data_IF_519206195626
#
_entry.id   IF_519206195626
#
_cell.length_a   1.000
_cell.length_b   1.000
_cell.length_c   1.000
_cell.angle_alpha   90.00
_cell.angle_beta   90.00
_cell.angle_gamma   90.00
#
_symmetry.space_group_name_H-M   'P 1'
#
loop_
_entity.id
_entity.type
_entity.pdbx_description
1 polymer ?
#
# COMPACT_ATOMS: atom_id res chain seq x y z
N UNK A 1 12.48 6.96 -11.40
CA UNK A 1 11.84 5.06 -11.88
C UNK A 1 10.62 5.25 -12.02
N UNK A 2 10.00 4.98 -13.18
CA UNK A 2 8.73 5.15 -13.03
C UNK A 2 7.33 4.14 -12.70
N UNK A 3 6.49 4.33 -12.64
CA UNK A 3 5.24 3.12 -11.57
C UNK A 3 5.70 1.51 -12.77
N UNK A 4 5.61 1.76 -13.56
CA UNK A 4 5.69 0.29 -14.87
C UNK A 4 6.92 -0.13 -14.35
N UNK A 5 8.27 0.00 -14.12
CA UNK A 5 9.82 -0.15 -13.10
C UNK A 5 9.23 -0.87 -11.71
N UNK A 6 8.54 -0.17 -11.27
CA UNK A 6 8.73 -1.01 -9.67
C UNK A 6 7.15 -2.19 -9.98
N UNK A 7 6.28 -1.75 -10.91
CA UNK A 7 5.47 -3.09 -10.41
C UNK A 7 5.83 -4.15 -11.44
N UNK A 8 6.63 -3.95 -11.96
CA UNK A 8 7.88 -4.94 -12.87
C UNK A 8 8.60 -5.52 -11.72
N UNK A 9 9.17 -4.99 -10.71
CA UNK A 9 10.10 -5.46 -9.53
C UNK A 9 9.07 -6.13 -8.45
N UNK A 10 8.35 -5.81 -8.31
CA UNK A 10 7.48 -6.04 -7.29
C UNK A 10 6.81 -7.52 -7.77
N UNK A 11 6.40 -7.84 -9.12
CA UNK A 11 5.83 -9.24 -9.74
C UNK A 11 7.00 -9.93 -9.14
N UNK A 12 8.65 -10.09 -9.95
CA UNK A 12 9.14 -10.74 -9.57
C UNK A 12 9.64 -11.44 -8.11
N UNK A 13 9.43 -10.22 -6.84
CA UNK A 13 9.97 -10.94 -6.13
C UNK A 13 8.56 -11.53 -4.98
N UNK A 14 6.94 -11.55 -5.21
CA UNK A 14 6.02 -11.66 -5.42
C UNK A 14 6.11 -13.16 -5.58
N UNK A 15 6.67 -13.58 -6.99
CA UNK A 15 6.75 -15.04 -7.43
C UNK A 15 7.57 -15.64 -6.87
N UNK A 16 8.47 -15.09 -6.49
CA UNK A 16 9.92 -15.87 -5.46
C UNK A 16 10.04 -15.98 -4.71
N UNK A 17 9.42 -15.57 -3.78
CA UNK A 17 8.43 -15.25 -2.57
C UNK A 17 7.83 -16.70 -2.02
N UNK A 18 7.03 -16.80 -2.93
CA UNK A 18 5.58 -18.03 -3.13
C UNK A 18 6.45 -19.25 -3.42
N UNK A 19 7.54 -19.04 -4.97
CA UNK A 19 7.80 -20.31 -5.74
C UNK A 19 8.75 -21.10 -4.77
N UNK A 20 9.82 -20.23 -3.92
CA UNK A 20 11.52 -20.84 -2.93
C UNK A 20 10.55 -20.55 -1.50
N UNK A 21 9.12 -20.52 -1.20
CA UNK A 21 8.66 -20.70 -0.07
C UNK A 21 10.05 -19.89 1.06
N UNK A 22 10.95 -19.44 0.86
CA UNK A 22 11.63 -18.70 1.85
C UNK A 22 10.82 -18.51 3.14
N UNK A 23 11.80 -19.14 4.36
CA UNK A 23 10.69 -18.91 5.53
C UNK A 23 11.21 -16.96 5.81
N UNK A 24 10.11 -16.33 5.25
CA UNK A 24 10.10 -15.47 5.66
C UNK A 24 9.76 -15.31 7.11
N UNK A 25 10.56 -14.47 8.31
CA UNK A 25 10.38 -13.90 9.89
C UNK A 25 9.12 -13.53 9.64
N UNK A 26 8.43 -12.71 8.78
CA UNK A 26 7.42 -11.72 8.66
C UNK A 26 6.26 -12.32 7.63
N UNK A 27 5.10 -12.46 8.01
CA UNK A 27 3.94 -12.40 7.34
C UNK A 27 3.39 -11.34 6.78
N UNK A 28 4.13 -11.69 5.37
CA UNK A 28 3.46 -10.54 4.72
C UNK A 28 2.81 -10.50 3.24
N UNK A 29 1.92 -9.28 2.89
CA UNK A 29 1.64 -9.41 1.13
C UNK A 29 1.71 -7.65 1.12
N UNK A 30 2.54 -7.59 -0.59
CA UNK A 30 2.41 -6.74 -1.08
C UNK A 30 1.45 -5.88 -2.23
N UNK A 31 1.38 -4.48 -1.94
CA UNK A 31 0.30 -3.48 -3.05
C UNK A 31 1.64 -3.31 -4.13
N UNK A 32 0.58 -2.61 -4.97
CA UNK A 32 1.26 -2.04 -5.97
C UNK A 32 1.01 -0.38 -6.33
N UNK A 33 1.53 -0.28 -7.60
CA UNK A 33 1.52 1.61 -7.74
C UNK A 33 -0.01 1.99 -7.92
N UNK A 34 -0.43 0.79 -8.79
CA UNK A 34 -2.17 0.51 -9.11
C UNK A 34 -3.35 0.91 -7.73
N UNK A 35 -2.86 0.22 -6.58
CA UNK A 35 -3.45 0.10 -5.32
C UNK A 35 -3.09 1.42 -4.94
N UNK A 36 -2.06 2.43 -4.53
CA UNK A 36 -2.03 3.47 -4.19
C UNK A 36 -2.35 4.75 -4.76
N UNK A 37 -2.72 4.15 -5.94
CA UNK A 37 -2.88 5.64 -6.82
C UNK A 37 -4.58 5.49 -6.93
N UNK A 38 -5.82 4.34 -7.02
CA UNK A 38 -6.78 4.10 -6.67
C UNK A 38 -7.44 4.62 -5.13
N UNK A 39 -6.62 4.56 -4.43
CA UNK A 39 -6.19 4.62 -2.78
C UNK A 39 -6.35 6.39 -2.72
N UNK A 40 -5.92 7.35 -3.13
CA UNK A 40 -5.07 8.60 -3.06
C UNK A 40 -6.45 9.18 -4.09
N UNK A 41 -6.62 8.66 -4.95
CA UNK A 41 -7.68 9.20 -5.80
C UNK A 41 -9.24 9.24 -5.53
N UNK A 42 -9.64 8.32 -4.35
CA UNK A 42 -10.51 7.91 -3.77
C UNK A 42 -10.80 8.50 -2.46
N UNK A 43 -9.51 8.82 -1.49
CA UNK A 43 -9.65 9.46 -0.38
C UNK A 43 -10.38 10.92 0.13
N UNK A 44 -10.30 12.03 -1.04
CA UNK A 44 -11.70 12.73 -0.60
C UNK A 44 -12.53 12.62 -0.82
N UNK A 45 -12.92 11.70 -1.21
CA UNK A 45 -14.68 11.19 -1.52
C UNK A 45 -14.82 10.48 -0.23
N UNK A 46 -14.46 9.61 0.06
CA UNK A 46 -14.24 8.92 1.64
C UNK A 46 -13.86 9.78 2.66
N UNK A 47 -13.45 10.66 2.49
CA UNK A 47 -13.54 11.57 3.83
C UNK A 47 -14.95 12.26 3.81
N UNK A 48 -15.31 12.50 2.42
CA UNK A 48 -16.70 13.38 2.74
C UNK A 48 -17.95 12.54 3.17
N UNK A 49 -17.54 10.97 2.60
CA UNK A 49 -18.56 10.16 3.06
C UNK A 49 -18.44 10.24 4.68
N UNK A 50 -17.03 10.15 5.31
CA UNK A 50 -17.07 10.33 6.83
C UNK A 50 -17.48 11.21 7.03
N UNK A 51 -17.69 12.52 7.05
CA UNK A 51 -18.11 13.65 7.69
C UNK A 51 -20.15 13.71 7.22
N UNK A 52 -20.14 13.42 6.46
CA UNK A 52 -21.76 13.60 6.23
C UNK A 52 -22.28 12.37 6.60
N UNK A 53 -21.67 11.50 7.78
CA UNK A 53 -22.16 10.10 7.84
C UNK A 53 -22.73 9.17 7.46
N UNK A 54 -22.35 8.85 5.78
CA UNK A 54 -23.02 8.49 4.84
C UNK A 54 -22.22 7.03 4.48
N UNK A 55 -22.75 6.13 4.34
CA UNK A 55 -21.75 4.74 4.11
C UNK A 55 -21.16 5.59 2.71
N UNK A 56 -19.65 4.81 2.58
CA UNK A 56 -18.89 4.72 0.89
C UNK A 56 -19.24 3.79 0.31
N UNK A 57 -19.28 3.43 -0.71
CA UNK A 57 -20.02 2.34 -1.62
C UNK A 57 -18.50 2.09 -1.77
N UNK A 58 -18.33 0.58 -1.15
CA UNK A 58 -16.94 -0.49 -1.71
C UNK A 58 -17.25 -1.26 -2.88
N UNK A 59 -18.84 -1.36 -3.40
CA UNK A 59 -18.61 -2.03 -4.44
C UNK A 59 -18.03 -1.46 -5.36
N UNK A 60 -18.99 0.15 -5.50
CA UNK A 60 -18.21 0.60 -6.87
C UNK A 60 -16.62 0.13 -6.90
N UNK A 61 -15.76 0.22 -5.67
CA UNK A 61 -14.56 0.31 -5.33
C UNK A 61 -13.62 -1.38 -5.51
N UNK A 62 -14.68 -2.19 -5.74
CA UNK A 62 -14.16 -3.51 -6.52
C UNK A 62 -12.89 -3.82 -6.32
N UNK A 63 -12.10 -3.13 -6.99
CA UNK A 63 -10.57 -3.13 -6.97
C UNK A 63 -9.84 -2.76 -5.80
N UNK A 64 -10.03 -2.04 -4.82
CA UNK A 64 -9.47 -1.68 -4.11
C UNK A 64 -9.68 -3.19 -2.67
N UNK A 65 -11.86 -3.42 -3.14
CA UNK A 65 -11.77 -4.69 -2.63
C UNK A 65 -10.74 -5.86 -2.70
N UNK A 66 -10.57 -5.69 -3.93
CA UNK A 66 -9.79 -7.01 -4.41
C UNK A 66 -8.40 -7.11 -3.91
N UNK A 67 -7.89 -6.30 -3.69
CA UNK A 67 -6.68 -6.27 -3.16
C UNK A 67 -6.37 -6.62 -1.73
N UNK A 68 -7.09 -6.18 -0.79
CA UNK A 68 -7.17 -6.53 0.71
C UNK A 68 -7.85 -7.60 0.61
N UNK A 69 -9.16 -8.01 0.44
CA UNK A 69 -9.20 -9.57 0.12
C UNK A 69 -8.86 -10.63 -0.40
N UNK A 70 -7.52 -10.32 -1.44
CA UNK A 70 -6.43 -11.26 -2.13
C UNK A 70 -7.36 -11.75 -2.97
N UNK A 71 -8.21 -11.39 -3.69
CA UNK A 71 -9.07 -12.16 -4.71
C UNK A 71 -8.52 -11.50 -5.92
N UNK A 72 -7.62 -10.78 -6.41
CA UNK A 72 -6.35 -10.64 -7.49
C UNK A 72 -5.84 -11.25 -7.50
N UNK A 73 -5.92 -12.00 -8.91
CA UNK A 73 -5.71 -13.47 -9.36
C UNK A 73 -3.79 -13.66 -9.65
N UNK A 74 -3.67 -12.53 -9.46
CA UNK A 74 -1.90 -12.39 -9.64
C UNK A 74 -1.56 -12.74 -7.95
N UNK A 75 -1.61 -13.22 -7.41
CA UNK A 75 -1.58 -13.48 -6.17
C UNK A 75 -0.87 -12.37 -4.86
N UNK A 76 -2.07 -12.08 -4.15
CA UNK A 76 -2.04 -11.63 -3.11
C UNK A 76 -2.57 -12.52 -1.71
N UNK A 77 -2.21 -12.76 -0.72
CA UNK A 77 -2.15 -13.41 0.54
C UNK A 77 -3.76 -12.38 1.19
N UNK A 78 -4.74 -12.39 1.57
CA UNK A 78 -5.54 -11.88 1.99
C UNK A 78 -5.27 -11.14 3.58
N UNK A 79 -5.66 -9.73 3.09
CA UNK A 79 -4.52 -8.49 4.37
C UNK A 79 -4.64 -9.13 6.01
N UNK A 80 -6.08 -9.91 5.70
CA UNK A 80 -6.71 -10.23 7.24
C UNK A 80 -5.69 -11.70 7.80
N UNK A 81 -4.74 -12.00 6.53
CA UNK A 81 -4.11 -13.69 7.16
C UNK A 81 -2.51 -13.03 7.11
N UNK A 82 -2.27 -11.71 7.06
CA UNK A 82 -0.87 -10.85 6.80
C UNK A 82 -0.64 -10.47 8.42
N UNK A 83 0.76 -10.04 8.67
CA UNK A 83 1.13 -8.60 9.62
C UNK A 83 1.33 -7.52 9.45
N UNK A 84 2.05 -7.90 7.68
CA UNK A 84 2.36 -6.51 6.93
C UNK A 84 1.89 -6.53 5.88
N UNK A 85 1.61 -5.39 5.13
CA UNK A 85 1.01 -4.95 4.02
C UNK A 85 2.46 -4.27 3.13
N UNK A 86 3.34 -4.53 2.25
CA UNK A 86 4.58 -3.29 1.50
C UNK A 86 4.01 -2.86 0.42
N UNK A 87 4.09 -1.58 0.34
CA UNK A 87 3.14 -0.61 -0.60
C UNK A 87 4.62 0.20 -1.44
N UNK A 88 4.73 0.66 -2.64
CA UNK A 88 5.21 1.64 -3.05
C UNK A 88 4.24 3.03 -3.08
N UNK A 89 5.02 4.30 -2.00
CA UNK A 89 4.18 5.08 -2.20
C UNK A 89 4.93 6.62 -2.96
N UNK A 90 4.68 7.44 -3.80
CA UNK A 90 4.82 8.50 -4.44
C UNK A 90 4.34 9.42 -3.66
N UNK A 91 6.07 10.33 -2.91
CA UNK A 91 5.93 11.50 -2.80
C UNK A 91 5.92 12.47 -3.43
N UNK A 92 4.98 13.39 -3.79
CA UNK A 92 4.65 14.55 -4.93
C UNK A 92 4.82 14.34 -6.20
N UNK A 93 5.21 13.11 -6.25
CA UNK A 93 5.30 12.64 -7.80
C UNK A 93 6.26 13.01 -8.49
N UNK A 94 7.42 12.68 -7.64
CA UNK A 94 8.90 13.05 -7.96
C UNK A 94 9.99 12.23 -6.96
N UNK A 95 9.31 11.25 -5.76
CA UNK A 95 10.72 10.82 -4.66
C UNK A 95 9.52 8.90 -4.40
N UNK A 96 9.82 8.02 -4.62
CA UNK A 96 9.41 6.76 -4.27
C UNK A 96 9.79 6.11 -2.88
N UNK A 97 9.07 6.19 -2.17
CA UNK A 97 9.02 5.43 -0.61
C UNK A 97 8.63 4.12 -0.13
N UNK A 98 8.94 3.04 0.56
CA UNK A 98 8.71 2.37 0.66
C UNK A 98 7.58 2.43 1.74
N UNK A 99 6.32 1.98 1.99
CA UNK A 99 5.41 2.05 3.30
C UNK A 99 5.26 0.26 3.72
N UNK A 100 5.24 0.33 4.96
CA UNK A 100 5.24 -1.23 5.66
C UNK A 100 3.82 -0.62 6.61
N UNK A 101 2.91 -0.84 6.20
CA UNK A 101 1.08 -1.27 6.84
C UNK A 101 1.64 -2.33 8.09
N UNK A 102 2.08 -1.76 9.18
CA UNK A 102 2.20 -2.60 10.14
C UNK A 102 0.40 -3.20 11.08
N UNK A 103 0.10 -4.17 10.61
CA UNK A 103 -1.88 -4.57 10.88
C UNK A 103 -1.76 -4.62 12.42
N UNK A 104 -0.36 -5.53 13.01
CA UNK A 104 -0.88 -5.89 14.36
C UNK A 104 -0.23 -4.96 15.01
N UNK A 105 0.28 -3.84 15.05
CA UNK A 105 0.50 -2.50 15.96
C UNK A 105 0.26 -1.23 15.52
N UNK A 106 -0.83 -1.44 14.30
CA UNK A 106 -1.34 -0.42 13.69
C UNK A 106 -0.82 0.75 13.64
N UNK A 107 1.01 0.99 12.77
CA UNK A 107 1.74 1.67 12.11
C UNK A 107 2.01 1.76 11.06
N UNK A 108 2.29 2.75 10.54
CA UNK A 108 2.79 2.73 9.27
C UNK A 108 4.37 3.22 9.54
N UNK A 109 5.07 2.53 8.45
CA UNK A 109 7.04 2.44 8.65
C UNK A 109 7.23 3.11 7.26
N UNK A 110 8.00 3.91 7.41
CA UNK A 110 8.47 4.40 5.76
C UNK A 110 10.18 4.24 5.92
N UNK A 111 10.62 3.08 4.74
CA UNK A 111 11.62 3.46 4.19
C UNK A 111 12.02 4.42 3.43
N UNK A 112 12.90 5.79 3.15
CA UNK A 112 13.15 6.52 2.75
C UNK A 112 14.78 5.97 2.46
N UNK A 113 15.06 6.11 1.04
CA UNK A 113 16.06 5.68 0.41
C UNK A 113 17.41 7.01 0.34
N UNK A 114 16.36 8.53 0.61
CA UNK A 114 17.02 9.82 -0.02
C UNK A 114 16.10 10.40 1.14
N UNK A 115 16.05 10.80 2.45
CA UNK A 115 16.31 11.67 3.17
C UNK A 115 16.83 12.98 3.22
N UNK A 116 17.24 13.27 1.66
CA UNK A 116 17.24 14.69 1.26
C UNK A 116 16.46 15.22 0.98
N UNK A 117 15.57 14.47 0.12
CA UNK A 117 14.55 15.27 -0.59
C UNK A 117 12.88 14.98 0.21
N UNK A 118 12.84 14.22 0.92
CA UNK A 118 11.36 14.70 2.32
C UNK A 118 12.17 14.31 3.02
N UNK A 119 11.47 15.70 4.01
CA UNK A 119 11.64 15.57 5.65
C UNK A 119 11.32 14.77 6.78
N UNK A 120 11.62 14.53 7.78
CA UNK A 120 10.86 13.39 8.72
C UNK A 120 9.44 14.07 9.32
N UNK A 121 10.08 15.39 8.92
CA UNK A 121 8.42 16.01 9.75
C UNK A 121 7.56 16.35 8.44
N UNK A 122 7.85 16.60 7.26
CA UNK A 122 6.94 16.52 5.83
C UNK A 122 6.48 15.15 5.63
N UNK A 123 6.87 13.81 5.57
CA UNK A 123 6.68 12.46 5.74
C UNK A 123 5.50 12.24 6.78
N UNK A 124 5.68 12.63 7.94
CA UNK A 124 5.04 12.68 8.91
C UNK A 124 3.42 13.57 8.57
N UNK A 125 3.58 14.60 8.71
CA UNK A 125 2.29 15.84 7.67
C UNK A 125 1.62 14.71 6.50
N UNK A 126 2.05 14.39 5.97
CA UNK A 126 1.61 13.69 4.68
C UNK A 126 0.79 12.22 5.20
N UNK A 127 1.66 11.44 6.12
CA UNK A 127 1.24 10.14 6.63
C UNK A 127 0.24 10.25 7.95
N UNK A 128 -0.12 11.59 8.66
CA UNK A 128 -1.16 12.00 9.29
C UNK A 128 -2.14 11.07 9.42
N UNK A 129 -2.54 10.02 10.64
CA UNK A 129 -3.88 9.91 10.99
C UNK A 129 -5.02 10.62 10.72
N UNK A 130 -6.26 11.03 10.37
CA UNK A 130 -7.36 12.31 10.59
C UNK A 130 -7.80 11.69 12.15
#
# INVERSE_FOLDING_TARGET
MNSVHLDALFLPIRLKIKAVGIPSSQNFTTADTIFMRILVSKWPLYKECIKENRPFDWDEEYRLVDYVFGSKEDFQDPWASVDYVYSPFNVHGNHWVLLCLDLVSCQVKVWDSLPSLTTAEEMTNILLPI
#
